data_IF_335708982243
#
_entry.id   IF_335708982243
#
_cell.length_a   1.000
_cell.length_b   1.000
_cell.length_c   1.000
_cell.angle_alpha   90.00
_cell.angle_beta   90.00
_cell.angle_gamma   90.00
#
_symmetry.space_group_name_H-M   'P 1'
#
loop_
_entity.id
_entity.type
_entity.pdbx_description
1 polymer ?
#
# COMPACT_ATOMS: atom_id res chain seq x y z
N UNK A 1 13.39 16.15 -22.04
CA UNK A 1 12.70 16.41 -20.92
C UNK A 1 11.90 14.98 -20.18
N UNK A 2 11.40 14.27 -21.13
CA UNK A 2 10.72 12.60 -20.48
C UNK A 2 11.40 11.96 -20.24
N UNK A 3 12.82 12.00 -21.08
CA UNK A 3 13.89 10.84 -20.44
C UNK A 3 14.00 11.64 -19.08
N UNK A 4 14.45 12.88 -18.70
CA UNK A 4 14.80 13.14 -17.38
C UNK A 4 14.02 12.87 -16.15
N UNK A 5 12.54 13.53 -16.50
CA UNK A 5 11.52 13.07 -15.76
C UNK A 5 11.45 11.87 -15.28
N UNK A 6 11.48 10.79 -16.27
CA UNK A 6 11.42 9.19 -16.06
C UNK A 6 12.37 9.15 -15.00
N UNK A 7 14.01 9.45 -15.27
CA UNK A 7 14.54 9.05 -14.63
C UNK A 7 14.36 9.87 -12.79
N UNK A 8 14.17 10.62 -12.87
CA UNK A 8 13.72 11.22 -11.45
C UNK A 8 12.91 10.78 -10.54
N UNK A 9 11.21 9.96 -11.55
CA UNK A 9 10.25 9.48 -11.34
C UNK A 9 10.97 8.25 -10.72
N UNK A 10 11.97 7.51 -11.76
CA UNK A 10 12.39 5.88 -10.82
C UNK A 10 12.93 5.95 -9.44
N UNK A 11 13.91 7.21 -9.20
CA UNK A 11 15.02 7.77 -8.94
C UNK A 11 13.82 7.80 -6.95
N UNK A 12 13.35 8.97 -7.56
CA UNK A 12 12.11 9.40 -6.40
C UNK A 12 11.22 7.94 -5.64
N UNK A 13 10.82 7.39 -6.54
CA UNK A 13 9.91 6.26 -6.47
C UNK A 13 10.85 5.34 -5.56
N UNK A 14 12.06 4.86 -6.37
CA UNK A 14 12.47 4.13 -5.18
C UNK A 14 12.75 4.00 -3.97
N UNK A 15 13.95 5.36 -3.68
CA UNK A 15 14.06 5.98 -2.54
C UNK A 15 12.61 6.06 -1.59
N UNK A 16 11.54 6.26 -1.80
CA UNK A 16 9.82 6.32 -1.34
C UNK A 16 9.70 5.05 -1.06
N UNK A 17 10.00 3.77 -1.68
CA UNK A 17 9.92 2.50 -0.85
C UNK A 17 11.17 1.56 -0.04
N UNK A 18 12.31 2.08 0.12
CA UNK A 18 13.00 1.90 0.87
C UNK A 18 12.87 1.96 2.91
N UNK A 19 12.41 2.96 2.97
CA UNK A 19 11.63 2.82 4.03
C UNK A 19 10.83 1.39 4.54
N UNK A 20 11.00 0.34 5.72
CA UNK A 20 10.23 -0.79 5.91
C UNK A 20 8.78 0.01 6.06
N UNK A 21 7.81 -0.44 5.20
CA UNK A 21 6.34 -0.20 5.52
C UNK A 21 5.83 -1.55 5.42
N UNK A 22 4.22 -1.61 5.48
CA UNK A 22 3.48 -3.02 5.50
C UNK A 22 3.79 -3.56 4.57
N UNK A 23 4.05 -3.66 3.03
CA UNK A 23 4.27 -4.01 2.01
C UNK A 23 5.83 -4.92 2.03
N UNK A 24 7.08 -4.08 2.43
CA UNK A 24 8.20 -4.53 2.57
C UNK A 24 7.78 -5.75 3.39
N UNK A 25 7.51 -5.69 5.13
CA UNK A 25 7.15 -6.72 5.64
C UNK A 25 6.25 -8.02 5.84
N UNK A 26 5.38 -7.56 5.00
CA UNK A 26 4.60 -8.45 4.12
C UNK A 26 5.09 -9.66 3.26
N UNK A 27 5.96 -9.09 2.47
CA UNK A 27 6.85 -9.42 1.71
C UNK A 27 8.26 -10.65 2.00
N UNK A 28 8.59 -9.85 2.87
CA UNK A 28 9.83 -10.84 4.01
C UNK A 28 9.04 -11.56 4.59
N UNK A 29 7.77 -11.57 5.42
CA UNK A 29 6.90 -12.57 6.29
C UNK A 29 6.26 -13.59 5.10
N UNK A 30 6.13 -13.35 3.93
CA UNK A 30 5.78 -14.67 2.93
C UNK A 30 6.68 -15.27 2.28
N UNK A 31 8.05 -14.81 2.02
CA UNK A 31 9.26 -14.95 1.68
C UNK A 31 9.62 -16.04 2.30
N UNK A 32 9.49 -15.77 3.76
CA UNK A 32 10.49 -16.51 4.76
C UNK A 32 9.25 -17.86 4.95
N UNK A 33 7.89 -17.51 5.00
CA UNK A 33 7.34 -18.58 5.80
C UNK A 33 6.79 -19.89 4.06
N UNK A 34 6.64 -18.74 2.92
CA UNK A 34 6.19 -19.73 2.03
C UNK A 34 7.10 -20.14 0.85
N UNK A 35 8.34 -19.34 1.08
CA UNK A 35 9.17 -19.29 -0.15
C UNK A 35 9.11 -18.32 -1.63
N UNK A 36 10.21 -18.27 -2.06
CA UNK A 36 10.47 -16.81 -3.22
C UNK A 36 9.11 -16.96 -4.31
N UNK A 37 8.54 -18.04 -4.79
CA UNK A 37 7.58 -17.91 -5.81
C UNK A 37 6.43 -17.61 -5.53
N UNK A 38 6.14 -17.49 -4.09
CA UNK A 38 4.97 -16.95 -3.73
C UNK A 38 5.10 -14.90 -3.21
N UNK A 39 6.24 -14.99 -2.31
CA UNK A 39 6.94 -13.79 -2.84
C UNK A 39 6.49 -12.96 -3.96
N UNK A 40 6.90 -13.48 -5.42
CA UNK A 40 6.81 -12.95 -6.63
C UNK A 40 5.56 -12.88 -6.75
N UNK A 41 4.76 -14.11 -6.78
CA UNK A 41 3.68 -13.79 -6.59
C UNK A 41 2.43 -12.55 -6.23
N UNK A 42 2.93 -12.07 -5.04
CA UNK A 42 2.13 -11.28 -4.38
C UNK A 42 3.02 -9.93 -4.91
N UNK A 43 4.54 -9.95 -5.13
CA UNK A 43 4.57 -8.39 -5.55
C UNK A 43 4.33 -8.43 -6.99
N UNK A 44 4.08 -9.17 -7.69
CA UNK A 44 3.14 -8.95 -9.26
C UNK A 44 1.84 -8.44 -9.30
N UNK A 45 1.11 -9.49 -8.63
CA UNK A 45 -0.25 -9.13 -7.94
C UNK A 45 -0.49 -7.66 -7.62
N UNK A 46 0.65 -7.12 -6.33
CA UNK A 46 0.27 -5.98 -5.91
C UNK A 46 0.71 -4.94 -6.63
N UNK A 47 1.75 -4.99 -7.53
CA UNK A 47 2.21 -4.13 -8.58
C UNK A 47 1.18 -3.59 -9.51
N UNK A 48 0.42 -4.66 -10.09
CA UNK A 48 -0.21 -4.62 -11.02
C UNK A 48 -1.50 -3.69 -10.56
N UNK A 49 -1.96 -4.28 -9.47
CA UNK A 49 -3.15 -3.27 -8.66
C UNK A 49 -2.40 -2.13 -8.37
N UNK A 50 -1.12 -1.51 -8.04
CA UNK A 50 -1.15 -0.31 -7.90
C UNK A 50 -0.80 0.47 -8.69
N UNK A 51 -0.30 0.21 -9.96
CA UNK A 51 -0.69 0.58 -11.40
C UNK A 51 -1.63 1.06 -11.81
N UNK A 52 -2.72 0.38 -11.76
CA UNK A 52 -4.23 0.52 -12.44
C UNK A 52 -4.63 1.83 -11.04
N UNK A 53 -4.81 1.74 -9.76
CA UNK A 53 -4.92 2.40 -8.75
C UNK A 53 -4.54 3.92 -8.97
N UNK A 54 -3.07 3.84 -9.11
CA UNK A 54 -2.44 5.35 -9.05
C UNK A 54 -3.11 5.75 -10.70
N UNK A 55 -2.74 5.18 -11.84
CA UNK A 55 -3.57 5.57 -13.20
C UNK A 55 -5.07 6.22 -12.90
N UNK A 56 -5.82 5.53 -12.24
CA UNK A 56 -7.25 6.33 -12.20
C UNK A 56 -7.02 7.17 -10.96
N UNK A 57 -6.22 7.48 -9.82
CA UNK A 57 -6.43 8.59 -9.38
C UNK A 57 -5.44 9.73 -9.75
N UNK A 58 -4.72 9.53 -10.66
CA UNK A 58 -3.95 10.50 -11.50
C UNK A 58 -4.70 10.81 -12.29
N UNK A 59 -5.56 10.32 -12.62
CA UNK A 59 -7.13 10.68 -13.90
C UNK A 59 -7.53 12.03 -13.15
N UNK A 60 -8.03 11.24 -12.06
CA UNK A 60 -8.62 12.91 -11.15
C UNK A 60 -8.19 13.59 -10.47
N UNK A 61 -7.15 14.00 -9.87
CA UNK A 61 -6.21 14.28 -8.96
C UNK A 61 -6.15 15.80 -9.52
N UNK A 62 -6.19 16.32 -11.02
CA UNK A 62 -6.47 17.72 -11.40
C UNK A 62 -7.91 18.49 -10.42
N UNK A 63 -9.01 17.78 -11.03
CA UNK A 63 -9.97 17.89 -10.44
C UNK A 63 -10.47 17.52 -9.37
N UNK A 64 -9.81 16.92 -8.33
CA UNK A 64 -9.71 16.41 -6.87
C UNK A 64 -9.28 17.67 -6.20
N UNK A 65 -8.04 18.66 -7.02
CA UNK A 65 -6.80 19.52 -6.25
C UNK A 65 -8.12 20.68 -6.40
N UNK A 66 -9.37 20.60 -6.93
CA UNK A 66 -9.71 22.12 -7.34
C UNK A 66 -11.10 22.24 -6.25
N UNK A 67 -11.06 21.21 -5.53
CA UNK A 67 -12.52 20.41 -4.57
C UNK A 67 -12.19 20.57 -3.04
N UNK A 68 -11.81 21.90 -2.38
CA UNK A 68 -11.15 22.37 -1.43
C UNK A 68 -12.02 21.75 -0.23
N UNK A 69 -13.72 21.38 -0.23
CA UNK A 69 -14.42 20.85 0.59
C UNK A 69 -14.48 19.08 0.43
N UNK A 70 -13.68 18.77 -0.33
CA UNK A 70 -13.63 17.18 -0.35
C UNK A 70 -12.29 16.84 -0.11
N UNK A 71 -11.39 17.72 0.15
CA UNK A 71 -10.33 17.54 0.40
C UNK A 71 -10.08 17.90 2.42
N UNK A 72 -11.06 18.19 2.84
CA UNK A 72 -10.89 18.58 4.57
C UNK A 72 -12.20 17.41 4.84
N UNK A 73 -12.60 17.03 3.98
CA UNK A 73 -13.71 15.98 4.14
C UNK A 73 -12.82 14.95 4.43
N UNK A 74 -12.22 14.20 3.15
CA UNK A 74 -11.27 13.23 3.67
C UNK A 74 -9.95 13.28 4.60
N UNK A 75 -9.15 14.59 4.82
CA UNK A 75 -8.51 14.62 6.27
C UNK A 75 -9.38 14.06 7.47
N UNK A 76 -10.51 14.05 7.39
CA UNK A 76 -10.95 13.77 8.95
C UNK A 76 -11.23 12.54 8.56
N UNK A 77 -11.68 11.74 6.98
CA UNK A 77 -11.80 10.61 7.22
C UNK A 77 -10.44 9.77 7.59
N UNK A 78 -9.21 10.57 7.08
CA UNK A 78 -8.28 9.71 7.26
C UNK A 78 -7.68 9.80 9.37
N UNK A 79 -8.21 10.86 9.49
CA UNK A 79 -8.18 11.02 11.34
C UNK A 79 -8.83 9.74 11.80
N UNK A 80 -10.10 9.83 11.28
CA UNK A 80 -11.16 8.37 11.93
C UNK A 80 -10.17 7.09 11.40
N UNK A 81 -10.34 6.88 10.62
CA UNK A 81 -9.18 5.77 9.69
C UNK A 81 -7.93 5.43 10.83
N UNK A 82 -7.17 6.23 11.09
CA UNK A 82 -5.73 6.28 11.30
C UNK A 82 -6.23 6.16 12.84
N UNK A 83 -6.98 6.26 13.55
CA UNK A 83 -7.24 6.49 15.12
C UNK A 83 -8.15 4.88 15.56
N UNK A 84 -9.03 4.58 14.64
CA UNK A 84 -9.18 3.12 14.43
C UNK A 84 -8.40 2.51 14.38
N UNK A 85 -7.55 2.23 13.88
CA UNK A 85 -6.47 1.32 13.22
C UNK A 85 -5.58 1.08 14.38
N UNK A 86 -5.27 2.69 14.75
CA UNK A 86 -4.27 2.86 15.59
C UNK A 86 -4.63 2.02 16.99
N UNK A 87 -5.98 2.55 17.54
CA UNK A 87 -6.83 1.49 18.65
C UNK A 87 -6.51 0.23 18.37
N UNK A 88 -7.35 -0.77 16.90
CA UNK A 88 -7.04 -2.04 17.16
C UNK A 88 -5.90 -2.12 17.41
N UNK A 89 -4.79 -1.85 16.78
CA UNK A 89 -3.46 -2.64 16.74
C UNK A 89 -3.27 -2.47 18.25
N UNK A 90 -3.51 -1.55 18.77
CA UNK A 90 -2.73 -1.32 20.42
C UNK A 90 -3.68 -2.23 21.47
N UNK A 91 -4.60 -2.23 20.73
CA UNK A 91 -5.48 -3.72 21.66
C UNK A 91 -4.97 -5.08 20.73
N UNK A 92 -4.42 -5.08 19.65
CA UNK A 92 -4.54 -6.43 19.46
C UNK A 92 -2.97 -7.11 19.48
N UNK A 93 -1.91 -6.15 20.34
CA UNK A 93 -0.58 -6.09 20.93
C UNK A 93 -0.29 -7.46 21.58
N UNK A 94 -1.43 -7.99 22.41
CA UNK A 94 -0.98 -9.10 23.07
C UNK A 94 -1.53 -10.39 22.61
N UNK A 95 -2.07 -10.73 21.39
CA UNK A 95 -2.46 -11.73 20.86
C UNK A 95 -1.98 -12.46 19.86
N UNK A 96 -1.45 -13.59 20.07
CA UNK A 96 -0.42 -13.89 18.96
C UNK A 96 -1.36 -14.18 17.80
N UNK A 97 -0.20 -13.97 16.67
CA UNK A 97 -1.17 -13.86 15.15
C UNK A 97 -1.65 -15.76 15.16
N UNK A 98 -2.31 -15.50 14.56
CA UNK A 98 -2.81 -17.42 14.25
C UNK A 98 -2.30 -17.96 12.80
N UNK A 99 -1.36 -18.75 12.53
CA UNK A 99 -0.73 -18.67 11.54
C UNK A 99 -1.62 -20.14 10.48
N UNK A 100 -2.99 -19.88 10.25
CA UNK A 100 -3.30 -20.38 9.14
C UNK A 100 -2.74 -19.86 7.64
N UNK A 101 -1.74 -20.76 6.75
CA UNK A 101 -1.61 -19.94 5.63
C UNK A 101 -2.17 -20.70 4.37
N UNK A 102 -3.61 -20.51 4.30
CA UNK A 102 -3.52 -20.89 2.59
C UNK A 102 -3.03 -20.29 1.42
N UNK A 103 -2.50 -21.25 0.66
CA UNK A 103 -1.54 -20.97 -0.52
C UNK A 103 -2.25 -20.19 -1.35
N UNK A 104 -3.31 -19.87 -1.41
CA UNK A 104 -3.88 -18.80 -2.02
C UNK A 104 -4.26 -17.40 -1.53
N UNK A 105 -3.87 -17.52 -0.39
CA UNK A 105 -3.59 -16.13 0.58
C UNK A 105 -3.22 -15.23 -0.25
N UNK A 106 -1.48 -15.85 -1.17
CA UNK A 106 -0.47 -14.58 -1.07
C UNK A 106 -1.02 -13.44 -2.49
N UNK A 107 -1.69 -14.17 -3.14
CA UNK A 107 -2.42 -13.23 -4.15
C UNK A 107 -3.91 -12.31 -3.83
N UNK A 108 -4.47 -12.68 -2.79
CA UNK A 108 -5.18 -11.93 -1.81
C UNK A 108 -4.59 -11.30 -1.25
N UNK A 109 -3.32 -11.55 -0.48
CA UNK A 109 -3.29 -10.39 0.50
C UNK A 109 -2.25 -9.42 -0.35
N UNK A 110 -1.89 -9.74 -1.90
CA UNK A 110 -1.21 -8.46 -2.68
C UNK A 110 -2.46 -7.59 -3.01
N UNK A 111 -3.25 -8.52 -3.59
CA UNK A 111 -4.51 -7.45 -3.85
C UNK A 111 -5.46 -6.53 -3.01
N UNK A 112 -5.27 -7.11 -1.51
CA UNK A 112 -5.97 -6.64 -0.43
C UNK A 112 -5.45 -5.39 -0.21
N UNK A 113 -3.37 -5.78 0.17
CA UNK A 113 -2.52 -4.54 0.05
C UNK A 113 -2.84 -3.59 -0.69
N UNK A 114 -2.97 -3.69 -1.92
CA UNK A 114 -2.69 -3.17 -3.07
C UNK A 114 -3.76 -1.62 -3.08
N UNK A 115 -5.09 -2.35 -2.31
CA UNK A 115 -5.87 -1.36 -2.48
C UNK A 115 -5.63 -0.80 -1.32
N UNK A 116 -5.78 -1.63 0.29
CA UNK A 116 -5.98 -0.91 1.26
C UNK A 116 -4.20 -0.22 1.81
N UNK A 117 -3.35 0.30 0.79
CA UNK A 117 -2.24 0.10 1.62
C UNK A 117 -1.75 1.70 2.24
N UNK A 118 -2.04 1.46 3.71
CA UNK A 118 -2.42 2.89 4.51
C UNK A 118 -1.23 3.85 4.40
N UNK A 119 0.04 3.14 4.57
CA UNK A 119 1.81 3.86 4.56
C UNK A 119 1.22 4.71 3.30
N UNK A 120 0.64 4.55 2.43
CA UNK A 120 0.62 5.40 0.35
C UNK A 120 -0.32 6.53 0.60
N UNK A 121 -1.12 5.90 1.41
CA UNK A 121 -2.44 7.53 1.32
C UNK A 121 -2.09 8.59 1.68
N UNK A 122 -1.17 9.24 2.49
CA UNK A 122 -0.33 9.96 2.83
C UNK A 122 0.47 10.34 1.50
N UNK A 123 0.98 9.60 0.97
CA UNK A 123 1.80 10.52 0.26
C UNK A 123 1.32 10.22 -1.57
N UNK A 124 -0.01 10.15 -1.74
CA UNK A 124 -0.94 10.59 -2.64
C UNK A 124 -1.65 11.73 -2.78
#
# INVERSE_FOLDING_TARGET
MIFLTFFIGVIANFIGYIPPGNINLTLVQITINRGMKQALQFIIAFSCVEFFFTFFVMLGARWLAEQVRLDTIIDWVMVVLFTVLGTLAWRARNTPPKTTYSEHAAIKYGILLGFLNPMQIPFW
#
